data_IF_798046739307
#
_entry.id   IF_798046739307
#
_cell.length_a   1.000
_cell.length_b   1.000
_cell.length_c   1.000
_cell.angle_alpha   90.00
_cell.angle_beta   90.00
_cell.angle_gamma   90.00
#
_symmetry.space_group_name_H-M   'P 1'
#
loop_
_entity.id
_entity.type
_entity.pdbx_description
1 polymer ?
#
# COMPACT_ATOMS: atom_id res chain seq x y z
N UNK A 1 27.98 -7.03 21.91
CA UNK A 1 27.88 -7.19 20.33
C UNK A 1 27.40 -6.13 19.40
N UNK A 2 28.39 -5.99 18.20
CA UNK A 2 27.88 -5.22 17.44
C UNK A 2 26.88 -5.83 16.32
N UNK A 3 25.64 -6.08 16.21
CA UNK A 3 24.89 -6.60 15.30
C UNK A 3 24.93 -6.04 13.88
N UNK A 4 26.31 -6.56 13.30
CA UNK A 4 26.87 -6.10 12.21
C UNK A 4 26.07 -7.20 11.01
N UNK A 5 25.16 -6.72 10.33
CA UNK A 5 25.16 -7.73 9.06
C UNK A 5 25.89 -7.31 8.08
N UNK A 6 26.09 -8.58 7.41
CA UNK A 6 27.27 -8.39 6.92
C UNK A 6 26.58 -9.71 5.27
N UNK A 7 26.24 -8.92 4.10
CA UNK A 7 25.65 -9.63 2.82
C UNK A 7 26.50 -9.32 2.03
N UNK A 8 27.41 -10.84 1.56
CA UNK A 8 28.18 -10.95 0.80
C UNK A 8 27.82 -11.36 -0.31
N UNK A 9 26.79 -11.58 -1.28
CA UNK A 9 26.35 -12.11 -2.08
C UNK A 9 25.15 -11.29 -2.95
N UNK A 10 25.14 -9.88 -2.41
CA UNK A 10 24.23 -9.08 -2.94
C UNK A 10 24.44 -9.05 -4.87
N UNK A 11 25.30 -9.30 -5.40
CA UNK A 11 25.81 -9.48 -6.69
C UNK A 11 25.64 -10.85 -7.63
N UNK A 12 25.03 -11.86 -6.86
CA UNK A 12 24.74 -13.21 -7.23
C UNK A 12 24.28 -13.86 -6.10
N UNK A 13 23.38 -13.82 -6.08
CA UNK A 13 22.19 -14.02 -4.80
C UNK A 13 22.28 -15.59 -4.22
N UNK A 14 22.77 -15.89 -3.00
CA UNK A 14 22.57 -17.42 -2.68
C UNK A 14 21.15 -17.31 -2.65
N UNK A 15 19.97 -17.71 -2.49
CA UNK A 15 18.69 -17.77 -2.35
C UNK A 15 18.81 -19.09 -0.93
N UNK A 16 17.85 -18.97 0.24
CA UNK A 16 17.43 -19.98 1.06
C UNK A 16 16.49 -20.81 -0.03
N UNK A 17 16.18 -22.25 0.38
CA UNK A 17 15.56 -23.10 0.09
C UNK A 17 14.05 -22.43 -0.25
N UNK A 18 13.09 -21.77 0.86
CA UNK A 18 12.41 -20.78 0.69
C UNK A 18 12.04 -19.81 0.05
N UNK A 19 13.19 -19.05 -0.34
CA UNK A 19 13.42 -18.17 -1.47
C UNK A 19 13.44 -18.74 -2.84
N UNK A 20 14.02 -19.44 -3.54
CA UNK A 20 14.08 -20.63 -4.18
C UNK A 20 12.36 -21.28 -4.51
N UNK A 21 12.09 -21.63 -3.68
CA UNK A 21 10.35 -22.63 -3.94
C UNK A 21 9.72 -21.44 -4.42
N UNK A 22 9.73 -20.15 -3.81
CA UNK A 22 8.81 -18.73 -3.76
C UNK A 22 8.98 -18.33 -5.44
N UNK A 23 10.12 -18.52 -5.80
CA UNK A 23 10.88 -17.95 -7.25
C UNK A 23 9.83 -18.72 -8.26
N UNK A 24 10.45 -19.95 -7.90
CA UNK A 24 9.81 -21.38 -8.49
C UNK A 24 8.04 -21.29 -8.53
N UNK A 25 7.69 -21.44 -7.49
CA UNK A 25 6.11 -21.18 -7.47
C UNK A 25 5.68 -19.81 -8.31
N UNK A 26 6.34 -18.76 -8.17
CA UNK A 26 6.12 -17.69 -9.16
C UNK A 26 6.13 -18.04 -10.69
N UNK A 27 6.99 -18.29 -10.74
CA UNK A 27 7.59 -18.80 -12.25
C UNK A 27 6.08 -20.04 -12.70
N UNK A 28 5.79 -20.94 -12.20
CA UNK A 28 5.12 -21.77 -12.52
C UNK A 28 3.73 -21.05 -12.97
N UNK A 29 3.12 -19.87 -12.61
CA UNK A 29 2.23 -19.27 -12.71
C UNK A 29 1.69 -18.38 -13.56
N UNK A 30 1.20 -18.90 -14.70
CA UNK A 30 0.93 -17.12 -15.42
C UNK A 30 0.11 -16.58 -14.32
N UNK A 31 0.42 -15.04 -14.06
CA UNK A 31 -0.31 -13.39 -13.55
C UNK A 31 -0.60 -13.03 -14.35
N UNK A 32 -1.89 -13.35 -14.13
CA UNK A 32 -3.02 -12.45 -15.60
C UNK A 32 -2.56 -10.54 -14.89
N UNK A 33 -2.19 -9.60 -15.63
CA UNK A 33 -2.02 -8.25 -15.07
C UNK A 33 -2.99 -7.46 -15.83
N UNK A 34 -3.97 -8.02 -15.78
CA UNK A 34 -5.21 -6.81 -16.84
C UNK A 34 -5.84 -5.67 -15.82
N UNK A 35 -6.21 -4.94 -16.44
CA UNK A 35 -6.81 -3.93 -15.99
C UNK A 35 -8.30 -4.59 -15.52
N UNK A 36 -9.06 -5.28 -16.35
CA UNK A 36 -10.01 -6.17 -15.80
C UNK A 36 -10.31 -7.19 -14.92
N UNK A 37 -8.87 -8.28 -15.46
CA UNK A 37 -8.06 -9.07 -13.98
C UNK A 37 -8.25 -8.66 -12.06
N UNK A 38 -7.37 -7.46 -12.28
CA UNK A 38 -7.59 -6.53 -11.14
C UNK A 38 -9.10 -5.96 -10.85
N UNK A 39 -9.73 -5.33 -11.50
CA UNK A 39 -11.02 -4.36 -11.41
C UNK A 39 -12.06 -5.87 -10.89
N UNK A 40 -12.31 -6.92 -11.96
CA UNK A 40 -13.34 -8.09 -11.69
C UNK A 40 -12.65 -8.82 -10.39
N UNK A 41 -11.42 -9.01 -10.16
CA UNK A 41 -10.84 -9.91 -8.99
C UNK A 41 -11.60 -8.63 -7.28
N UNK A 42 -11.87 -7.77 -7.80
CA UNK A 42 -11.72 -6.56 -6.83
C UNK A 42 -13.33 -6.26 -6.66
N UNK A 43 -14.11 -6.82 -7.02
CA UNK A 43 -15.75 -6.70 -6.97
C UNK A 43 -15.88 -8.56 -6.58
N UNK A 44 -14.83 -9.26 -7.10
CA UNK A 44 -15.46 -10.64 -6.75
C UNK A 44 -15.22 -10.65 -5.38
N UNK A 45 -14.03 -10.22 -4.56
CA UNK A 45 -13.66 -9.74 -3.18
C UNK A 45 -14.83 -8.82 -2.36
N UNK A 46 -15.05 -8.14 -2.67
CA UNK A 46 -15.98 -6.75 -2.09
C UNK A 46 -17.26 -6.99 -2.10
N UNK A 47 -17.80 -7.57 -3.28
CA UNK A 47 -19.23 -7.15 -3.70
C UNK A 47 -19.71 -6.16 -4.50
N UNK A 48 -18.79 -5.29 -4.60
CA UNK A 48 -18.96 -3.74 -4.73
C UNK A 48 -18.97 -3.89 -6.43
N UNK A 49 -19.29 -2.77 -6.92
CA UNK A 49 -18.75 -2.99 -8.55
C UNK A 49 -18.34 -1.15 -8.65
N UNK A 50 -19.18 -0.76 -8.02
CA UNK A 50 -19.19 1.17 -8.34
C UNK A 50 -17.41 1.70 -7.71
N UNK A 51 -16.88 1.84 -8.36
CA UNK A 51 -14.99 2.17 -8.57
C UNK A 51 -15.34 3.85 -8.63
N UNK A 52 -16.46 4.73 -8.73
CA UNK A 52 -16.76 6.07 -8.92
C UNK A 52 -15.97 6.39 -10.74
N UNK A 53 -15.75 7.46 -10.19
CA UNK A 53 -14.75 8.03 -11.66
C UNK A 53 -14.08 7.01 -12.38
N UNK A 54 -13.72 6.58 -13.81
CA UNK A 54 -13.10 5.74 -14.27
C UNK A 54 -11.25 6.47 -14.53
N UNK A 55 -11.03 7.44 -13.65
CA UNK A 55 -9.93 8.12 -14.70
C UNK A 55 -8.85 7.57 -13.56
N UNK A 56 -9.23 6.61 -12.86
CA UNK A 56 -7.36 5.64 -12.40
C UNK A 56 -7.56 4.92 -13.66
N UNK A 57 -8.27 4.39 -14.23
CA UNK A 57 -7.80 2.92 -15.56
C UNK A 57 -6.87 2.97 -16.26
N UNK A 58 -6.63 4.14 -16.49
CA UNK A 58 -5.10 4.67 -17.89
C UNK A 58 -3.94 4.51 -16.58
N UNK A 59 -3.96 5.11 -15.34
CA UNK A 59 -2.94 5.19 -14.59
C UNK A 59 -2.98 4.04 -14.23
N UNK A 60 -3.70 2.91 -13.87
CA UNK A 60 -3.34 1.39 -13.75
C UNK A 60 -2.72 0.37 -14.81
N UNK A 61 -3.48 0.73 -15.86
CA UNK A 61 -2.92 0.22 -17.11
C UNK A 61 -1.85 0.86 -17.58
N UNK A 62 -1.29 2.00 -17.69
CA UNK A 62 0.25 2.10 -17.50
C UNK A 62 1.47 1.12 -16.57
N UNK A 63 0.60 1.64 -15.48
CA UNK A 63 1.64 0.25 -14.44
C UNK A 63 1.73 -0.79 -14.51
N UNK A 64 0.69 -1.79 -14.48
CA UNK A 64 0.24 -2.96 -14.99
C UNK A 64 1.24 -3.22 -16.18
N UNK A 65 0.95 -2.47 -17.49
CA UNK A 65 1.83 -2.58 -18.39
C UNK A 65 3.49 -2.47 -18.56
N UNK A 66 4.20 -1.39 -17.41
CA UNK A 66 5.44 -1.42 -17.07
C UNK A 66 6.10 -3.10 -16.29
N UNK A 67 5.07 -3.63 -15.63
CA UNK A 67 5.48 -4.35 -15.36
C UNK A 67 5.33 -5.65 -16.19
N UNK A 68 4.27 -5.72 -17.16
CA UNK A 68 4.51 -6.95 -18.07
C UNK A 68 5.11 -6.69 -19.14
N UNK A 69 6.25 -5.34 -19.34
CA UNK A 69 6.76 -5.52 -20.17
C UNK A 69 8.90 -5.65 -19.58
N UNK A 70 8.56 -5.33 -17.98
CA UNK A 70 9.91 -6.39 -17.94
C UNK A 70 10.44 -7.55 -17.96
N UNK A 71 11.36 -7.68 -18.65
CA UNK A 71 11.87 -9.42 -18.94
C UNK A 71 12.46 -9.42 -18.04
N UNK A 72 12.84 -8.79 -16.89
CA UNK A 72 13.82 -9.36 -15.73
C UNK A 72 12.68 -9.48 -14.33
N UNK A 73 11.44 -9.20 -14.68
CA UNK A 73 10.51 -9.07 -13.56
C UNK A 73 10.15 -10.97 -13.05
N UNK A 74 10.25 -11.21 -12.67
CA UNK A 74 10.33 -13.06 -11.75
C UNK A 74 8.28 -13.16 -11.80
N UNK A 75 8.22 -13.94 -11.88
CA UNK A 75 6.79 -14.57 -12.10
C UNK A 75 6.15 -14.08 -10.74
N UNK A 76 6.72 -14.46 -9.22
CA UNK A 76 6.65 -13.83 -8.27
C UNK A 76 6.27 -12.65 -7.82
N UNK A 77 7.21 -11.63 -8.65
CA UNK A 77 7.37 -10.55 -8.68
C UNK A 77 5.88 -9.59 -9.15
N UNK A 78 5.50 -10.63 -10.36
CA UNK A 78 3.93 -10.54 -10.98
C UNK A 78 3.18 -10.60 -9.76
N UNK A 79 3.30 -11.64 -9.15
CA UNK A 79 2.52 -11.93 -8.88
C UNK A 79 2.00 -11.30 -7.00
N UNK A 80 3.03 -10.65 -6.27
CA UNK A 80 2.91 -9.46 -5.59
C UNK A 80 2.31 -8.41 -5.94
N UNK A 81 2.87 -7.89 -7.04
CA UNK A 81 1.99 -6.96 -8.30
C UNK A 81 0.54 -6.73 -8.33
N UNK A 82 0.16 -8.24 -8.28
CA UNK A 82 -1.43 -8.66 -8.20
C UNK A 82 -2.04 -8.18 -7.22
N UNK A 83 -1.62 -9.10 -6.18
CA UNK A 83 -1.79 -8.91 -4.62
C UNK A 83 -1.93 -7.24 -4.11
N UNK A 84 -1.04 -6.38 -4.75
CA UNK A 84 -0.86 -5.21 -4.29
C UNK A 84 -2.50 -4.25 -5.04
N UNK A 85 -2.49 -4.19 -6.54
CA UNK A 85 -3.25 -3.67 -7.09
C UNK A 85 -4.82 -4.00 -6.66
N UNK A 86 -4.96 -5.61 -6.57
CA UNK A 86 -6.01 -6.08 -6.30
C UNK A 86 -6.63 -5.21 -4.81
N UNK A 87 -5.80 -5.40 -3.93
CA UNK A 87 -5.98 -4.16 -2.52
C UNK A 87 -6.22 -2.97 -2.76
N UNK A 88 -5.28 -2.53 -3.51
CA UNK A 88 -6.05 -1.18 -3.87
C UNK A 88 -7.07 -0.63 -4.52
N UNK A 89 -7.20 -1.92 -6.06
CA UNK A 89 -8.54 -1.51 -6.32
C UNK A 89 -9.91 -2.15 -5.09
N UNK A 90 -9.91 -3.10 -4.19
CA UNK A 90 -10.58 -3.26 -3.36
C UNK A 90 -10.91 -1.80 -2.26
N UNK A 91 -10.16 -1.66 -1.77
CA UNK A 91 -10.34 -0.40 -1.51
C UNK A 91 -10.41 0.87 -2.31
N UNK A 92 -10.34 0.99 -3.19
CA UNK A 92 -10.94 2.43 -4.22
C UNK A 92 -12.69 1.99 -4.25
N UNK A 93 -13.37 0.49 -4.11
CA UNK A 93 -14.40 0.22 -4.11
C UNK A 93 -14.94 1.19 -2.95
N UNK A 94 -14.54 0.10 -1.89
CA UNK A 94 -14.87 0.55 -0.27
C UNK A 94 -14.81 1.70 0.40
N UNK A 95 -14.10 2.60 -0.08
CA UNK A 95 -14.00 4.47 0.04
C UNK A 95 -15.44 4.66 -0.85
N UNK A 96 -15.55 4.69 -1.86
CA UNK A 96 -16.28 5.08 -2.76
C UNK A 96 -17.65 4.81 -1.95
N UNK A 97 -18.08 3.44 -1.69
CA UNK A 97 -19.42 3.28 -1.12
C UNK A 97 -19.50 4.00 0.20
N UNK A 98 -18.55 3.45 1.03
CA UNK A 98 -18.55 4.26 1.99
C UNK A 98 -18.94 5.76 2.40
N UNK A 99 -18.53 6.76 1.24
CA UNK A 99 -18.84 7.61 1.08
C UNK A 99 -20.10 8.35 0.67
N UNK A 100 -20.31 7.37 0.06
CA UNK A 100 -21.89 7.38 -0.75
C UNK A 100 -22.80 7.48 0.09
N UNK A 101 -22.84 6.20 0.95
CA UNK A 101 -23.30 5.89 2.51
C UNK A 101 -23.35 7.02 3.39
N UNK A 102 -22.14 7.43 3.56
CA UNK A 102 -21.88 8.40 4.75
C UNK A 102 -21.21 10.07 3.67
N UNK A 103 -21.95 11.24 3.32
CA UNK A 103 -21.84 12.05 2.62
C UNK A 103 -20.86 13.16 3.42
N UNK A 104 -21.71 12.93 4.87
CA UNK A 104 -20.57 13.83 6.12
C UNK A 104 -19.39 13.95 6.28
N UNK A 105 -18.84 12.52 5.94
CA UNK A 105 -17.61 12.64 6.13
C UNK A 105 -16.44 13.23 5.37
N UNK A 106 -17.19 14.14 4.07
CA UNK A 106 -16.38 15.08 3.24
C UNK A 106 -16.48 16.29 3.93
N UNK A 107 -17.21 16.65 4.59
CA UNK A 107 -17.52 17.81 5.44
C UNK A 107 -16.13 18.11 6.63
N UNK A 108 -16.27 16.84 7.01
CA UNK A 108 -14.86 17.08 8.08
C UNK A 108 -13.53 17.97 7.71
N UNK A 109 -13.43 18.57 8.71
CA UNK A 109 -12.15 19.45 8.11
C UNK A 109 -10.66 19.08 8.94
N UNK A 110 -10.00 18.82 7.97
CA UNK A 110 -8.42 18.25 8.17
C UNK A 110 -7.59 19.90 8.89
N UNK A 111 -7.80 20.13 10.27
CA UNK A 111 -7.11 20.82 10.82
C UNK A 111 -5.62 21.39 11.02
N UNK A 112 -5.20 22.03 10.76
CA UNK A 112 -3.37 22.24 10.69
C UNK A 112 -2.77 20.89 10.17
N UNK A 113 -2.57 20.17 9.14
CA UNK A 113 -2.12 18.84 9.30
C UNK A 113 -0.30 19.25 9.53
N UNK A 114 0.45 18.51 9.69
CA UNK A 114 1.86 19.08 10.07
C UNK A 114 2.44 17.54 8.82
N UNK A 115 3.16 18.03 8.11
CA UNK A 115 3.31 16.92 6.87
C UNK A 115 4.66 17.23 6.99
N UNK A 116 5.47 16.28 6.35
CA UNK A 116 6.76 16.04 6.82
C UNK A 116 7.40 15.17 5.67
N UNK A 117 8.10 15.89 4.63
CA UNK A 117 8.90 15.70 3.00
C UNK A 117 10.42 16.13 2.95
N UNK A 118 10.95 15.41 2.71
CA UNK A 118 12.06 15.13 2.29
C UNK A 118 12.59 13.80 1.37
N UNK A 119 13.84 13.77 1.61
CA UNK A 119 14.32 12.30 0.59
C UNK A 119 14.09 11.26 1.15
N UNK A 120 14.33 10.12 0.74
CA UNK A 120 14.46 8.36 1.52
C UNK A 120 15.99 9.06 2.60
N UNK A 121 16.14 8.52 3.62
CA UNK A 121 17.64 8.45 4.19
C UNK A 121 17.77 9.53 4.55
N UNK A 122 16.88 11.21 4.54
CA UNK A 122 16.90 12.14 5.18
C UNK A 122 16.72 12.13 6.52
N UNK A 123 16.44 10.88 7.39
CA UNK A 123 15.85 11.21 8.57
C UNK A 123 14.38 11.69 8.86
N UNK A 124 13.77 11.74 7.89
CA UNK A 124 12.45 11.60 7.95
C UNK A 124 11.43 10.58 9.01
N UNK A 125 11.59 9.53 9.03
CA UNK A 125 11.24 8.29 9.23
C UNK A 125 12.00 8.75 10.91
N UNK A 126 13.01 8.77 11.77
CA UNK A 126 12.92 9.74 13.02
C UNK A 126 12.16 10.88 13.48
N UNK A 127 11.81 11.81 12.68
CA UNK A 127 10.91 13.33 13.03
C UNK A 127 9.85 12.92 12.60
N UNK A 128 9.05 11.44 11.90
CA UNK A 128 7.38 11.14 12.12
C UNK A 128 7.10 10.82 13.32
N UNK A 129 8.05 9.70 13.75
CA UNK A 129 8.29 8.92 14.98
C UNK A 129 8.02 9.61 16.42
N UNK A 130 9.45 10.71 15.95
CA UNK A 130 9.01 11.79 17.12
C UNK A 130 7.89 12.41 17.28
N UNK A 131 7.52 13.07 16.22
CA UNK A 131 6.20 13.68 16.37
C UNK A 131 4.94 12.63 16.76
N UNK A 132 4.74 11.60 16.38
CA UNK A 132 3.49 10.78 16.95
C UNK A 132 3.69 10.25 18.45
N UNK A 133 5.10 10.30 19.04
CA UNK A 133 4.95 9.97 20.44
C UNK A 133 3.96 11.29 21.15
N UNK A 134 3.38 11.77 20.52
CA UNK A 134 3.27 13.06 21.58
C UNK A 134 1.39 13.46 21.03
N UNK A 135 0.61 12.40 22.18
CA UNK A 135 -1.02 12.61 21.89
C UNK A 135 -1.56 13.86 21.42
N UNK A 136 -1.25 14.91 20.90
CA UNK A 136 -1.54 16.17 20.37
C UNK A 136 -1.34 16.04 18.34
N UNK A 137 -0.55 14.14 18.39
CA UNK A 137 -1.03 14.70 17.14
C UNK A 137 -1.93 13.26 16.77
N UNK A 138 -2.34 13.05 15.55
CA UNK A 138 -3.12 11.50 15.20
C UNK A 138 -2.34 11.24 14.20
N UNK A 139 -1.27 10.06 14.51
CA UNK A 139 -0.63 9.55 13.33
C UNK A 139 -0.99 8.60 12.75
N UNK A 140 -0.57 7.68 11.61
CA UNK A 140 -1.51 6.63 10.95
C UNK A 140 -0.65 5.48 11.16
N UNK A 141 -1.14 4.49 11.58
CA UNK A 141 -0.57 3.02 11.81
C UNK A 141 -0.88 2.96 10.29
N UNK A 142 0.28 1.38 9.63
CA UNK A 142 0.35 0.97 9.00
C UNK A 142 -1.01 0.13 8.21
N UNK A 143 -1.53 -0.24 9.30
CA UNK A 143 -2.29 -1.33 9.42
C UNK A 143 -3.64 -0.49 8.85
N UNK A 144 -3.97 0.93 9.07
CA UNK A 144 -4.95 1.66 9.04
C UNK A 144 -4.64 2.40 7.68
N UNK A 145 -3.46 2.67 7.17
CA UNK A 145 -3.47 2.92 5.91
C UNK A 145 -3.33 1.68 4.43
N UNK A 146 -3.10 0.35 4.94
CA UNK A 146 -3.68 -0.76 4.37
C UNK A 146 -5.14 -1.04 4.15
N UNK A 147 -5.96 -0.53 4.99
CA UNK A 147 -7.25 -0.61 5.05
C UNK A 147 -8.17 0.42 5.89
N UNK A 148 -8.22 1.56 4.58
CA UNK A 148 -8.89 2.38 5.58
C UNK A 148 -10.40 2.51 5.98
N UNK A 149 -10.78 1.49 5.41
CA UNK A 149 -12.18 1.57 5.52
C UNK A 149 -12.49 0.11 6.08
N UNK A 150 -12.95 0.31 7.80
CA UNK A 150 -13.35 -1.01 8.36
C UNK A 150 -15.18 -1.59 7.73
N UNK A 151 -15.15 -2.92 7.38
CA UNK A 151 -16.27 -3.15 7.23
C UNK A 151 -16.95 -3.73 8.08
N UNK A 152 -18.39 -2.94 7.66
CA UNK A 152 -19.55 -3.72 9.33
C UNK A 152 -19.64 -4.44 9.36
N UNK A 153 -19.20 -5.64 8.97
CA UNK A 153 -19.51 -7.10 9.56
C UNK A 153 -18.07 -7.86 10.07
N UNK A 154 -16.70 -7.28 9.69
CA UNK A 154 -16.18 -7.07 10.66
C UNK A 154 -15.97 -6.79 11.90
N UNK A 155 -16.28 -7.65 13.18
CA UNK A 155 -16.39 -7.41 14.46
C UNK A 155 -15.04 -7.58 14.64
N UNK A 156 -14.58 -6.88 15.72
CA UNK A 156 -13.45 -7.04 16.64
C UNK A 156 -13.29 -8.35 16.96
N UNK A 157 -12.03 -9.31 16.91
CA UNK A 157 -11.68 -10.61 17.63
C UNK A 157 -12.14 -10.93 18.88
N UNK A 158 -12.67 -12.35 19.32
CA UNK A 158 -12.87 -12.45 20.63
C UNK A 158 -11.80 -11.54 21.34
N UNK A 159 -10.40 -11.00 20.95
CA UNK A 159 -9.13 -10.80 21.54
C UNK A 159 -9.22 -8.95 21.51
N UNK A 160 -10.40 -8.50 20.81
CA UNK A 160 -10.72 -6.97 21.04
C UNK A 160 -9.62 -6.55 19.59
N UNK A 161 -8.60 -7.36 18.89
CA UNK A 161 -7.99 -6.90 18.23
C UNK A 161 -8.98 -6.72 16.71
N UNK A 162 -8.45 -5.41 16.04
CA UNK A 162 -8.99 -5.22 14.66
C UNK A 162 -8.59 -6.40 13.59
N UNK A 163 -9.33 -6.51 12.68
CA UNK A 163 -9.02 -7.85 11.82
C UNK A 163 -8.46 -7.44 10.51
N UNK A 164 -8.43 -5.98 10.80
CA UNK A 164 -6.97 -5.49 9.68
C UNK A 164 -5.93 -5.46 10.07
N UNK A 165 -5.24 -5.30 11.68
CA UNK A 165 -4.68 -5.34 12.24
C UNK A 165 -3.90 -6.70 11.90
N UNK A 166 -4.51 -7.58 12.23
CA UNK A 166 -3.86 -9.09 11.82
C UNK A 166 -3.60 -9.39 10.43
N UNK A 167 -4.19 -8.78 9.80
CA UNK A 167 -3.96 -9.04 8.04
C UNK A 167 -2.69 -8.25 7.76
N UNK A 168 -2.35 -7.01 8.24
CA UNK A 168 -0.85 -6.69 8.22
C UNK A 168 0.01 -7.20 9.00
N UNK A 169 -0.57 -7.40 9.98
CA UNK A 169 0.85 -8.91 10.58
C UNK A 169 1.36 -9.66 9.48
N UNK A 170 -0.16 -10.77 9.24
CA UNK A 170 0.51 -11.86 8.72
C UNK A 170 0.73 -11.13 7.38
N UNK A 171 1.00 -10.25 6.66
CA UNK A 171 1.70 -9.66 5.55
C UNK A 171 2.33 -9.60 5.88
N UNK A 172 3.62 -8.74 7.03
CA UNK A 172 4.55 -8.47 7.48
C UNK A 172 5.68 -9.76 7.80
N UNK A 173 5.23 -10.89 8.58
CA UNK A 173 5.56 -12.08 9.28
C UNK A 173 6.06 -13.16 8.00
N UNK A 174 5.16 -12.83 7.01
CA UNK A 174 5.33 -13.55 5.20
C UNK A 174 6.59 -12.73 4.72
N UNK A 175 6.71 -10.92 4.72
CA UNK A 175 7.48 -10.17 4.04
C UNK A 175 9.04 -10.85 4.90
N UNK A 176 9.08 -11.17 5.93
CA UNK A 176 10.10 -11.45 7.05
C UNK A 176 10.87 -12.93 6.56
N UNK A 177 9.86 -13.68 6.28
CA UNK A 177 10.10 -15.33 5.41
C UNK A 177 11.12 -15.00 4.43
N UNK A 178 10.34 -14.46 3.18
CA UNK A 178 11.19 -14.08 2.06
C UNK A 178 12.25 -13.41 2.19
N UNK A 179 12.46 -12.29 3.38
CA UNK A 179 13.90 -10.90 2.98
C UNK A 179 14.09 -10.99 4.46
N UNK A 180 14.66 -12.30 5.26
CA UNK A 180 15.20 -11.74 6.56
C UNK A 180 15.84 -10.81 6.84
N UNK A 181 16.79 -9.87 6.47
CA UNK A 181 16.77 -8.82 6.83
C UNK A 181 16.09 -7.50 6.74
N UNK A 182 15.04 -7.76 6.63
CA UNK A 182 14.13 -6.50 5.99
C UNK A 182 13.25 -5.63 6.98
N UNK A 183 13.32 -6.83 8.33
CA UNK A 183 13.03 -5.64 9.55
C UNK A 183 14.21 -5.07 10.04
N UNK A 184 15.63 -4.91 9.54
CA UNK A 184 16.50 -4.23 9.88
C UNK A 184 16.49 -2.96 8.67
N UNK A 185 16.20 -2.96 7.77
CA UNK A 185 16.49 -1.72 6.78
C UNK A 185 14.56 -0.84 6.87
N UNK A 186 13.83 -1.84 6.90
CA UNK A 186 12.08 -1.46 6.50
C UNK A 186 11.24 -2.16 7.24
N UNK A 187 11.47 -1.65 8.37
CA UNK A 187 10.60 -2.38 9.42
C UNK A 187 8.69 -1.73 9.21
N UNK A 188 7.97 -2.58 8.86
CA UNK A 188 6.45 -2.88 8.73
C UNK A 188 5.51 -3.40 9.71
N UNK A 189 5.68 -3.15 10.64
CA UNK A 189 4.92 -3.46 11.81
C UNK A 189 3.80 -2.99 11.54
N UNK A 190 2.49 -3.73 11.71
CA UNK A 190 1.16 -2.79 11.97
C UNK A 190 0.85 -1.94 12.69
N UNK A 191 1.74 -1.31 13.89
CA UNK A 191 1.27 -0.36 14.30
C UNK A 191 2.50 0.71 14.06
N UNK A 192 3.80 0.70 13.30
CA UNK A 192 4.02 1.60 13.32
C UNK A 192 3.74 2.67 11.90
N UNK A 193 4.34 3.95 12.22
CA UNK A 193 3.67 5.13 11.66
C UNK A 193 4.46 5.11 10.37
N UNK A 194 2.92 5.02 9.20
CA UNK A 194 3.24 4.66 8.04
C UNK A 194 3.00 6.53 7.27
N UNK A 195 3.73 6.32 6.35
CA UNK A 195 3.68 7.22 4.85
C UNK A 195 2.75 6.96 4.19
N UNK A 196 2.55 8.37 3.58
CA UNK A 196 0.58 8.75 3.21
C UNK A 196 0.45 8.30 1.61
N UNK A 197 1.85 8.06 1.10
CA UNK A 197 1.42 7.00 -0.23
C UNK A 197 0.83 6.06 -0.70
N UNK A 198 0.47 5.24 0.78
CA UNK A 198 -0.61 4.32 0.58
C UNK A 198 -2.12 4.70 0.47
N UNK A 199 -2.38 6.45 1.33
CA UNK A 199 -3.49 6.32 0.97
C UNK A 199 -3.82 7.18 -0.04
N UNK A 200 -2.75 7.05 -1.38
CA UNK A 200 -2.86 7.24 -2.51
C UNK A 200 -3.28 6.36 -3.71
N UNK A 201 -2.90 5.34 -3.27
CA UNK A 201 -2.76 3.67 -3.75
C UNK A 201 -3.49 3.50 -4.47
N UNK A 202 -5.27 3.54 -3.38
CA UNK A 202 -6.55 3.10 -4.27
C UNK A 202 -6.84 4.07 -5.54
N UNK A 203 -6.56 5.11 -5.24
CA UNK A 203 -6.47 6.20 -6.24
C UNK A 203 -5.11 6.01 -7.94
N UNK A 204 -4.42 4.97 -7.83
CA UNK A 204 -3.45 4.27 -8.37
C UNK A 204 -2.31 5.66 -8.96
N UNK A 205 -2.48 7.30 -7.97
CA UNK A 205 -1.43 7.91 -7.90
C UNK A 205 -0.23 8.37 -7.54
N UNK A 206 0.71 7.49 -7.33
CA UNK A 206 1.29 7.38 -6.28
C UNK A 206 2.87 6.89 -6.94
N UNK A 207 4.33 7.53 -6.15
CA UNK A 207 5.67 7.46 -6.47
C UNK A 207 6.11 5.84 -6.34
N UNK A 208 5.21 4.75 -5.34
CA UNK A 208 5.94 4.11 -4.84
C UNK A 208 6.33 2.62 -5.84
N UNK A 209 5.87 2.81 -6.89
CA UNK A 209 6.22 1.91 -8.22
C UNK A 209 7.59 1.85 -8.27
N UNK A 210 7.92 2.95 -8.52
CA UNK A 210 9.28 3.60 -9.02
C UNK A 210 10.15 2.84 -8.29
N UNK A 211 10.03 1.91 -7.04
CA UNK A 211 10.55 2.26 -6.08
C UNK A 211 11.19 -0.03 -5.87
N UNK A 212 9.74 -0.63 -6.15
CA UNK A 212 9.84 -1.74 -6.79
C UNK A 212 9.74 -2.20 -7.98
N UNK A 213 9.51 -1.37 -8.83
CA UNK A 213 9.58 -1.56 -10.09
C UNK A 213 10.21 -0.81 -11.08
N UNK A 214 10.95 -1.11 -12.15
CA UNK A 214 11.66 -0.60 -13.12
C UNK A 214 10.40 -0.07 -14.08
N UNK A 215 10.07 1.12 -13.54
CA UNK A 215 9.10 1.86 -14.65
C UNK A 215 9.01 3.48 -15.14
N UNK A 216 9.95 3.42 -15.93
CA UNK A 216 10.03 5.08 -15.96
C UNK A 216 9.26 5.52 -17.01
N UNK A 217 8.28 4.95 -17.82
CA UNK A 217 7.20 5.67 -18.25
C UNK A 217 6.28 5.92 -17.38
N UNK A 218 5.90 5.14 -16.13
CA UNK A 218 5.17 5.50 -14.97
C UNK A 218 5.64 6.67 -14.35
N UNK A 219 6.90 6.82 -14.07
CA UNK A 219 7.94 7.87 -13.50
C UNK A 219 7.52 8.76 -13.94
N UNK A 220 7.57 9.09 -15.70
CA UNK A 220 7.52 10.31 -16.66
C UNK A 220 5.93 10.73 -16.75
N UNK A 221 5.00 9.74 -17.07
CA UNK A 221 3.39 10.27 -16.82
C UNK A 221 3.62 10.54 -15.17
N UNK A 222 3.52 10.24 -14.22
CA UNK A 222 3.60 11.03 -12.62
C UNK A 222 4.01 12.17 -12.74
N UNK A 223 5.49 12.50 -12.63
CA UNK A 223 5.76 13.69 -13.10
C UNK A 223 5.74 14.84 -13.97
N UNK A 224 4.83 14.55 -15.50
CA UNK A 224 4.26 15.53 -16.20
C UNK A 224 2.80 15.56 -15.89
N UNK A 225 2.11 15.13 -14.61
CA UNK A 225 0.33 15.24 -14.32
C UNK A 225 0.29 16.07 -13.24
N UNK A 226 -0.99 17.00 -13.33
CA UNK A 226 -1.45 17.53 -12.40
C UNK A 226 -1.46 16.38 -10.61
N UNK A 227 -1.28 16.92 -9.56
CA UNK A 227 -0.83 15.85 -8.94
C UNK A 227 -2.23 16.22 -7.80
N UNK A 228 -2.46 17.22 -8.14
CA UNK A 228 -3.99 19.03 -7.27
C UNK A 228 -5.20 17.61 -6.81
N UNK A 229 -5.62 16.62 -8.26
CA UNK A 229 -6.63 15.14 -7.41
C UNK A 229 -6.47 14.33 -6.92
N UNK A 230 -5.00 13.85 -7.28
CA UNK A 230 -4.97 13.08 -6.01
C UNK A 230 -4.39 13.54 -4.59
N UNK A 231 -3.91 14.26 -4.18
CA UNK A 231 -3.98 15.05 -2.86
C UNK A 231 -5.51 15.22 -2.11
N UNK A 232 -6.09 16.03 -3.30
CA UNK A 232 -7.28 15.79 -2.70
C UNK A 232 -8.33 14.20 -2.77
N UNK A 233 -7.26 12.93 -3.43
CA UNK A 233 -8.05 11.59 -3.32
C UNK A 233 -7.44 11.42 -1.73
N UNK A 234 -6.26 11.37 -1.05
CA UNK A 234 -5.95 11.04 0.16
C UNK A 234 -6.68 12.09 1.14
N UNK A 235 -6.63 13.31 0.83
CA UNK A 235 -7.60 14.13 1.97
C UNK A 235 -8.52 13.24 2.19
N UNK A 236 -10.05 12.90 1.44
CA UNK A 236 -10.91 12.42 1.51
C UNK A 236 -10.41 10.59 2.20
N UNK A 237 -9.33 10.10 2.08
CA UNK A 237 -8.77 9.06 2.97
C UNK A 237 -9.01 9.48 4.04
N UNK A 238 -8.13 10.84 4.81
CA UNK A 238 -8.09 10.93 6.03
C UNK A 238 -9.28 11.38 6.21
N UNK A 239 -10.08 12.28 6.18
CA UNK A 239 -11.39 12.22 6.72
C UNK A 239 -11.86 11.07 6.92
N UNK A 240 -12.00 9.83 6.35
CA UNK A 240 -12.40 8.94 6.81
C UNK A 240 -12.01 8.30 8.11
N UNK A 241 -10.38 8.02 8.05
CA UNK A 241 -9.38 8.02 9.08
C UNK A 241 -9.91 8.39 10.30
N UNK A 242 -10.29 9.66 10.42
CA UNK A 242 -10.68 10.64 11.24
C UNK A 242 -12.27 10.86 11.37
N UNK A 243 -13.13 9.74 10.36
CA UNK A 243 -14.40 9.68 11.10
C UNK A 243 -14.43 8.66 11.97
N UNK A 244 -13.86 7.51 11.79
CA UNK A 244 -13.74 6.65 12.16
C UNK A 244 -13.29 6.63 13.95
N UNK A 245 -11.98 7.54 13.86
CA UNK A 245 -11.24 7.95 14.95
C UNK A 245 -11.16 9.69 15.28
N UNK A 246 -11.85 10.12 15.35
CA UNK A 246 -11.96 11.18 15.71
C UNK A 246 -11.01 12.08 16.72
N UNK A 247 -10.22 12.83 16.47
CA UNK A 247 -9.45 13.66 17.79
C UNK A 247 -10.56 14.57 18.53
#
# INVERSE_FOLDING_TARGET
MTNEIRIDDLAAPVLSDIQRMGIEYGEAKQTDLTLDAICEGAVAVTGLDDFGDNDFCERLELQLTEMNEDEDRTGLGRMLMKGDCLRYASNRLKIHDLLKRHPEILEIEIMKPVIVIGLPRSGTTNLVNLLAADSRFRSMPLWESYEPVAESHEALGADGVDPRWSRCQQAWESMQVGAPFVAAMHPMEPDHVHEENELMAPDFSNYNLEWVARAPKWRDYYLAHDQTPHYAYMKRVLQILQWYRPR
#
